data_IF_220935234291
#
_entry.id   IF_220935234291
#
_cell.length_a   1.000
_cell.length_b   1.000
_cell.length_c   1.000
_cell.angle_alpha   90.00
_cell.angle_beta   90.00
_cell.angle_gamma   90.00
#
_symmetry.space_group_name_H-M   'P 1'
#
loop_
_entity.id
_entity.type
_entity.pdbx_description
1 polymer ?
#
# COMPACT_ATOMS: atom_id res chain seq x y z
N UNK A 1 15.72 15.29 7.34
CA UNK A 1 14.39 13.90 7.59
C UNK A 1 13.66 15.06 7.05
N UNK A 2 12.77 14.89 6.23
CA UNK A 2 11.50 15.67 6.05
C UNK A 2 10.21 15.28 7.10
N UNK A 3 10.24 16.20 7.88
CA UNK A 3 9.28 16.15 9.33
C UNK A 3 8.00 15.76 8.75
N UNK A 4 7.21 16.13 7.08
CA UNK A 4 6.38 15.89 6.82
C UNK A 4 5.64 14.23 6.68
N UNK A 5 7.06 13.63 6.46
CA UNK A 5 7.00 12.37 6.07
C UNK A 5 6.37 11.32 7.26
N UNK A 6 7.07 11.85 8.73
CA UNK A 6 6.98 10.86 10.19
C UNK A 6 5.35 11.47 10.59
N UNK A 7 4.84 12.41 9.98
CA UNK A 7 3.53 13.06 10.32
C UNK A 7 2.55 11.73 9.92
N UNK A 8 2.52 11.64 8.39
CA UNK A 8 1.92 10.87 7.80
C UNK A 8 1.71 9.46 7.72
N UNK A 9 3.16 8.93 8.18
CA UNK A 9 3.33 7.28 9.10
C UNK A 9 2.50 6.81 10.39
N UNK A 10 2.50 7.66 10.78
CA UNK A 10 1.72 7.46 12.33
C UNK A 10 0.05 8.05 12.33
N UNK A 11 -0.39 8.24 11.05
CA UNK A 11 -1.75 9.17 10.66
C UNK A 11 -2.90 7.47 10.56
N UNK A 12 -3.63 7.57 11.64
CA UNK A 12 -5.07 5.89 11.47
C UNK A 12 -5.83 6.59 11.13
N UNK A 13 -6.64 8.34 10.82
CA UNK A 13 -7.86 9.02 10.40
C UNK A 13 -6.94 10.02 9.74
N UNK A 14 -7.32 9.61 8.32
CA UNK A 14 -7.26 10.18 6.75
C UNK A 14 -8.37 11.05 6.71
N UNK A 15 -8.05 12.35 6.39
CA UNK A 15 -9.03 13.16 5.68
C UNK A 15 -8.53 13.50 4.22
N UNK A 16 -9.38 14.05 3.23
CA UNK A 16 -9.30 13.63 1.69
C UNK A 16 -8.03 14.60 1.77
N UNK A 17 -7.79 15.95 2.09
CA UNK A 17 -6.79 16.69 2.36
C UNK A 17 -5.30 16.04 2.70
N UNK A 18 -5.18 15.24 3.51
CA UNK A 18 -3.95 14.19 3.72
C UNK A 18 -3.91 13.51 2.44
N UNK A 19 -4.88 12.92 1.99
CA UNK A 19 -4.75 12.23 0.59
C UNK A 19 -4.12 13.02 -0.26
N UNK A 20 -4.36 14.09 -0.58
CA UNK A 20 -4.29 14.81 -1.54
C UNK A 20 -3.02 15.65 -1.39
N UNK A 21 -2.46 16.10 -0.01
CA UNK A 21 -1.24 16.49 0.29
C UNK A 21 -0.54 15.10 -0.27
N UNK A 22 -0.09 13.99 0.18
CA UNK A 22 0.57 12.79 -0.10
C UNK A 22 0.68 12.28 -1.58
N UNK A 23 -0.17 12.88 -2.23
CA UNK A 23 -1.06 12.61 -3.93
C UNK A 23 0.64 13.48 -4.34
N UNK A 24 0.51 14.98 -3.87
CA UNK A 24 0.89 15.95 -4.57
C UNK A 24 3.00 15.83 -4.24
N UNK A 25 3.00 14.85 -3.02
CA UNK A 25 4.35 14.49 -2.93
C UNK A 25 5.67 14.04 -4.18
N UNK A 26 6.81 14.14 -3.73
CA UNK A 26 8.00 13.69 -4.88
C UNK A 26 7.51 11.83 -4.69
N UNK A 27 7.56 11.21 -5.79
CA UNK A 27 7.45 9.44 -6.13
C UNK A 27 8.57 9.06 -5.03
N UNK A 28 9.82 9.41 -4.33
CA UNK A 28 10.17 8.83 -3.39
C UNK A 28 9.64 8.62 -1.92
N UNK A 29 8.70 9.69 -1.81
CA UNK A 29 7.80 10.01 -0.66
C UNK A 29 6.81 9.48 -0.19
N UNK A 30 6.59 9.71 -2.05
CA UNK A 30 4.32 8.40 -1.73
C UNK A 30 5.17 7.04 -1.52
N UNK A 31 6.19 6.58 -2.27
CA UNK A 31 6.60 4.95 -2.21
C UNK A 31 7.08 4.90 -0.71
N UNK A 32 8.02 5.40 -0.12
CA UNK A 32 8.39 5.40 1.62
C UNK A 32 7.15 5.06 2.17
N UNK A 33 5.96 6.16 2.01
CA UNK A 33 4.20 6.53 2.98
C UNK A 33 3.78 5.02 2.69
N UNK A 34 3.52 5.15 1.43
CA UNK A 34 3.06 3.84 0.65
C UNK A 34 3.16 2.16 1.40
N UNK A 35 4.11 1.99 1.84
CA UNK A 35 5.19 0.99 2.20
C UNK A 35 4.42 0.25 3.50
N UNK A 36 3.58 1.34 4.23
CA UNK A 36 3.40 1.44 5.91
C UNK A 36 2.05 2.24 6.30
N UNK A 37 1.52 2.92 5.49
CA UNK A 37 -0.15 3.46 5.53
C UNK A 37 -1.05 2.67 6.10
N UNK A 38 -1.81 2.99 6.47
CA UNK A 38 -3.21 1.80 6.28
C UNK A 38 -4.47 2.14 5.93
N UNK A 39 -4.07 3.63 5.21
CA UNK A 39 -5.46 4.46 4.58
C UNK A 39 -5.73 3.57 3.44
N UNK A 40 -6.69 2.90 3.18
CA UNK A 40 -7.44 1.70 2.34
C UNK A 40 -7.70 2.57 0.82
N UNK A 41 -8.28 4.35 1.16
CA UNK A 41 -8.66 5.12 -0.34
C UNK A 41 -7.02 5.30 -1.03
N UNK A 42 -6.27 5.88 -0.13
CA UNK A 42 -4.69 6.04 -0.74
C UNK A 42 -3.85 5.32 -1.05
N UNK A 43 -4.14 4.10 -0.68
CA UNK A 43 -3.66 2.96 -1.71
C UNK A 43 -3.79 2.24 -2.71
N UNK A 44 -5.36 2.29 -2.80
CA UNK A 44 -6.17 2.22 -4.02
C UNK A 44 -5.46 3.52 -5.07
N UNK A 45 -5.79 5.02 -4.65
CA UNK A 45 -5.08 5.81 -5.34
C UNK A 45 -3.17 5.35 -5.94
N UNK A 46 -2.68 5.16 -5.33
CA UNK A 46 -1.05 4.66 -5.02
C UNK A 46 -0.67 3.59 -6.18
N UNK A 47 -1.90 2.56 -6.01
CA UNK A 47 -1.15 1.52 -6.93
C UNK A 47 -1.41 1.48 -8.24
N UNK A 48 -1.99 2.57 -8.56
CA UNK A 48 -2.06 3.36 -9.99
C UNK A 48 -1.31 4.27 -10.47
N UNK A 49 -0.30 4.67 -9.55
CA UNK A 49 0.82 6.01 -9.43
C UNK A 49 2.02 5.30 -10.92
N UNK A 50 2.02 6.16 -11.43
CA UNK A 50 3.22 6.26 -13.30
C UNK A 50 4.45 5.76 -12.25
N UNK A 51 5.29 5.49 -11.17
CA UNK A 51 6.29 5.19 -10.85
C UNK A 51 5.87 3.68 -10.39
N UNK A 52 6.57 2.69 -11.08
CA UNK A 52 6.99 1.30 -10.51
C UNK A 52 7.14 1.07 -9.23
N UNK A 53 8.00 2.17 -8.41
CA UNK A 53 8.28 1.99 -7.16
C UNK A 53 7.05 1.82 -5.49
N UNK A 54 6.33 3.04 -6.27
CA UNK A 54 5.20 3.44 -5.45
C UNK A 54 4.27 2.08 -5.17
N UNK A 55 3.93 1.46 -6.76
CA UNK A 55 3.07 0.43 -7.00
C UNK A 55 3.48 -0.44 -5.61
N UNK A 56 4.98 -1.11 -6.25
CA UNK A 56 5.54 -1.62 -5.74
C UNK A 56 5.68 -2.22 -3.79
N UNK A 57 5.88 -0.96 -3.62
CA UNK A 57 5.25 -0.72 -1.75
C UNK A 57 4.10 -0.87 -1.56
N UNK A 58 2.83 -0.22 -2.56
CA UNK A 58 1.53 -0.80 -2.31
C UNK A 58 1.30 -2.20 -2.61
N UNK A 59 2.27 -2.80 -3.38
CA UNK A 59 1.78 -4.25 -3.37
C UNK A 59 2.40 -5.43 -2.05
N UNK A 60 3.01 -4.88 -1.78
CA UNK A 60 4.46 -5.04 -0.64
C UNK A 60 3.45 -4.77 1.40
N UNK A 61 2.33 -3.85 0.70
CA UNK A 61 1.76 -3.53 1.85
C UNK A 61 0.76 -4.55 2.31
N UNK A 62 0.43 -4.99 3.90
CA UNK A 62 -0.43 -5.77 3.84
C UNK A 62 -1.92 -4.91 4.23
N UNK A 63 -1.93 -3.86 4.28
CA UNK A 63 -3.35 -3.08 4.37
C UNK A 63 -3.85 -2.35 3.34
N UNK A 64 -3.12 -2.70 2.08
CA UNK A 64 -3.76 -2.92 0.77
C UNK A 64 -4.83 -3.88 0.85
N UNK A 65 -6.08 -3.17 0.65
CA UNK A 65 -7.40 -3.62 -0.28
C UNK A 65 -6.75 -5.12 -1.34
N UNK A 66 -7.48 -6.68 -1.04
CA UNK A 66 -7.36 -7.61 -1.77
C UNK A 66 -7.55 -7.43 -2.80
N UNK A 67 -8.76 -6.54 -3.18
CA UNK A 67 -9.46 -6.36 -4.87
C UNK A 67 -8.43 -5.53 -5.35
N UNK A 68 -7.56 -4.75 -4.97
CA UNK A 68 -6.24 -4.05 -5.04
C UNK A 68 -5.31 -4.58 -5.64
N UNK A 69 -5.13 -5.20 -4.21
CA UNK A 69 -3.68 -6.50 -4.55
C UNK A 69 -3.79 -7.58 -5.81
N UNK A 70 -5.03 -8.53 -6.06
CA UNK A 70 -5.56 -9.11 -7.08
C UNK A 70 -5.06 -8.20 -8.10
N UNK A 71 -5.69 -7.27 -8.21
CA UNK A 71 -5.09 -5.80 -9.91
C UNK A 71 -4.33 -6.30 -10.08
N UNK A 72 -3.07 -5.85 -8.95
CA UNK A 72 -1.71 -5.94 -9.05
C UNK A 72 -1.23 -7.04 -9.03
N UNK A 73 -1.51 -8.23 -8.69
CA UNK A 73 -1.00 -9.49 -8.94
C UNK A 73 -1.10 -10.24 -10.77
N UNK A 74 -2.00 -9.97 -11.04
CA UNK A 74 -2.86 -10.01 -12.54
C UNK A 74 -2.80 -9.18 -13.66
N UNK A 75 -2.69 -7.72 -13.08
CA UNK A 75 -3.14 -7.08 -14.55
C UNK A 75 -1.97 -6.12 -14.75
N UNK A 76 -0.90 -5.89 -13.31
CA UNK A 76 0.19 -4.77 -13.63
C UNK A 76 1.28 -5.59 -14.24
N UNK A 77 1.52 -4.57 -15.39
CA UNK A 77 2.60 -4.85 -16.31
C UNK A 77 4.11 -5.08 -15.95
N UNK A 78 4.42 -4.86 -14.57
CA UNK A 78 5.99 -5.05 -13.75
C UNK A 78 5.73 -6.93 -13.22
N UNK A 79 6.16 -7.50 -13.15
CA UNK A 79 6.45 -8.91 -13.07
C UNK A 79 6.89 -8.59 -11.33
N UNK A 80 7.94 -8.03 -11.10
CA UNK A 80 7.85 -7.74 -9.73
C UNK A 80 7.27 -7.37 -8.68
N UNK A 81 6.14 -6.20 -9.33
CA UNK A 81 4.83 -5.65 -8.28
C UNK A 81 3.75 -6.80 -8.66
N UNK A 82 3.57 -7.92 -9.68
CA UNK A 82 2.65 -9.03 -9.40
C UNK A 82 3.22 -10.06 -8.68
N UNK A 83 4.45 -9.79 -8.72
CA UNK A 83 5.32 -11.05 -7.67
C UNK A 83 4.99 -10.77 -6.09
N UNK A 84 5.03 -9.33 -6.00
CA UNK A 84 5.17 -8.47 -4.45
C UNK A 84 4.12 -8.48 -4.06
N UNK A 85 2.23 -8.54 -4.98
CA UNK A 85 1.11 -8.82 -4.27
C UNK A 85 0.83 -10.07 -4.32
N UNK A 86 1.40 -10.83 -4.73
CA UNK A 86 1.27 -12.44 -4.76
C UNK A 86 1.72 -13.11 -3.33
N UNK A 87 2.48 -12.67 -3.18
CA UNK A 87 3.68 -12.74 -1.81
C UNK A 87 2.82 -12.38 -0.77
N UNK A 88 1.98 -11.21 -0.64
CA UNK A 88 1.59 -10.33 0.46
C UNK A 88 0.04 -11.13 0.52
N UNK A 89 -0.49 -11.23 -0.64
CA UNK A 89 -1.68 -11.99 -0.67
C UNK A 89 -1.47 -13.59 -0.22
N UNK A 90 -0.85 -14.49 -0.16
CA UNK A 90 -0.29 -15.11 0.71
C UNK A 90 0.07 -14.97 2.17
N UNK A 91 0.62 -14.21 2.31
CA UNK A 91 0.94 -14.40 3.49
C UNK A 91 -0.03 -13.72 4.34
N UNK A 92 -1.57 -13.30 3.64
CA UNK A 92 -2.43 -12.77 4.44
C UNK A 92 -3.29 -13.90 4.64
N UNK A 93 -3.67 -15.09 4.05
CA UNK A 93 -4.10 -15.85 3.71
C UNK A 93 -3.31 -17.04 4.94
N UNK A 94 -2.16 -17.40 4.94
CA UNK A 94 -0.75 -17.87 5.94
C UNK A 94 -1.25 -17.25 6.92
N UNK A 95 -2.15 -16.25 7.58
CA UNK A 95 -1.85 -16.24 8.69
C UNK A 95 -2.74 -17.15 10.10
N UNK A 96 -2.13 -17.68 10.75
CA UNK A 96 -3.17 -18.38 11.41
C UNK A 96 -4.42 -18.12 12.43
N UNK A 97 -5.81 -18.52 11.85
CA UNK A 97 -6.72 -18.37 12.57
C UNK A 97 -6.81 -18.20 13.81
N UNK A 98 -6.98 -17.22 14.45
CA UNK A 98 -6.47 -17.45 16.11
C UNK A 98 -7.79 -18.85 16.48
N UNK A 99 -7.41 -19.56 16.66
CA UNK A 99 -7.72 -20.82 17.23
C UNK A 99 -8.51 -20.42 18.99
N UNK A 100 -9.44 -19.29 19.10
CA UNK A 100 -10.32 -19.07 20.45
C UNK A 100 -11.44 -18.69 20.06
N UNK A 101 -12.48 -19.75 19.57
CA UNK A 101 -13.69 -19.55 20.22
C UNK A 101 -13.94 -21.28 19.88
N UNK A 102 -14.19 -21.67 20.88
CA UNK A 102 -14.99 -22.68 20.91
C UNK A 102 -15.51 -23.07 22.51
#
# INVERSE_FOLDING_TARGET
MNGNLQFYTTLTDWTGWDEAAVLKMQHKERAELAKSITCAGLLVDLSMDQHAEVRENVAKNSFTPLTTLNRLAEEDLCISIQNAAKETLKAIHSQPIPKNFQ
#
